data_IF_564263480097
#
_entry.id   IF_564263480097
#
_cell.length_a   1.000
_cell.length_b   1.000
_cell.length_c   1.000
_cell.angle_alpha   90.00
_cell.angle_beta   90.00
_cell.angle_gamma   90.00
#
_symmetry.space_group_name_H-M   'P 1'
#
loop_
_entity.id
_entity.type
_entity.pdbx_description
1 polymer ?
#
# COMPACT_ATOMS: atom_id res chain seq x y z
N UNK A 1 24.61 -19.34 -26.05
CA UNK A 1 22.99 -19.86 -26.00
C UNK A 1 22.09 -19.70 -26.78
N UNK A 2 21.53 -20.55 -27.00
CA UNK A 2 20.35 -20.33 -28.41
C UNK A 2 19.20 -19.63 -28.13
N UNK A 3 19.13 -18.03 -28.36
CA UNK A 3 17.64 -17.53 -27.96
C UNK A 3 16.89 -17.56 -29.13
N UNK A 4 15.95 -19.35 -28.60
CA UNK A 4 15.29 -19.43 -29.44
C UNK A 4 13.84 -18.61 -29.23
N UNK A 5 13.19 -18.22 -30.20
CA UNK A 5 12.15 -17.86 -29.51
C UNK A 5 11.07 -19.03 -29.27
N UNK A 6 10.65 -19.78 -29.61
CA UNK A 6 10.17 -21.04 -29.94
C UNK A 6 11.00 -22.50 -29.52
N UNK A 7 10.56 -23.05 -28.19
CA UNK A 7 11.51 -24.07 -27.74
C UNK A 7 10.41 -25.45 -28.09
N UNK A 8 10.59 -26.48 -29.04
CA UNK A 8 9.52 -27.53 -29.11
C UNK A 8 10.40 -28.31 -28.24
N UNK A 9 9.62 -28.33 -26.94
CA UNK A 9 9.58 -29.33 -25.78
C UNK A 9 9.91 -31.10 -26.22
N UNK A 10 9.05 -31.37 -26.96
CA UNK A 10 8.52 -32.63 -26.93
C UNK A 10 9.87 -33.48 -27.83
N UNK A 11 10.74 -32.42 -28.71
CA UNK A 11 11.74 -32.78 -29.29
C UNK A 11 13.19 -33.35 -28.41
N UNK A 12 13.18 -32.39 -27.58
CA UNK A 12 13.87 -33.02 -26.14
C UNK A 12 14.41 -34.61 -25.62
N UNK A 13 15.07 -34.93 -25.16
CA UNK A 13 14.99 -36.44 -24.41
C UNK A 13 14.77 -35.95 -23.00
N UNK A 14 13.61 -36.89 -22.80
CA UNK A 14 12.94 -36.60 -21.06
C UNK A 14 13.54 -35.86 -19.98
N UNK A 15 15.09 -36.46 -19.69
CA UNK A 15 15.69 -35.85 -18.77
C UNK A 15 16.22 -34.78 -19.19
N UNK A 16 16.56 -34.61 -19.76
CA UNK A 16 17.03 -33.29 -20.64
C UNK A 16 16.20 -31.98 -20.88
N UNK A 17 14.70 -32.07 -20.52
CA UNK A 17 13.12 -30.97 -20.94
C UNK A 17 13.53 -30.29 -19.91
N UNK A 18 13.54 -30.47 -18.53
CA UNK A 18 13.46 -29.28 -17.48
C UNK A 18 15.07 -28.47 -17.83
N UNK A 19 15.83 -29.47 -17.25
CA UNK A 19 17.27 -28.54 -17.59
C UNK A 19 17.46 -27.17 -18.55
N UNK A 20 17.11 -27.85 -19.83
CA UNK A 20 16.92 -27.11 -20.98
C UNK A 20 16.24 -25.87 -20.99
N UNK A 21 15.07 -26.07 -20.56
CA UNK A 21 14.24 -24.48 -20.42
C UNK A 21 14.36 -23.93 -19.45
N UNK A 22 15.43 -24.57 -18.00
CA UNK A 22 15.91 -23.49 -17.54
C UNK A 22 16.96 -23.05 -17.93
N UNK A 23 18.02 -23.54 -18.34
CA UNK A 23 18.42 -22.76 -19.19
C UNK A 23 18.64 -21.49 -20.16
N UNK A 24 17.49 -21.92 -20.66
CA UNK A 24 16.68 -20.79 -21.80
C UNK A 24 15.83 -19.57 -20.72
N UNK A 25 15.65 -19.92 -19.91
CA UNK A 25 14.72 -19.10 -18.92
C UNK A 25 15.64 -18.38 -18.12
N UNK A 26 17.05 -18.64 -17.93
CA UNK A 26 17.85 -18.57 -16.90
C UNK A 26 18.80 -17.29 -18.02
N UNK A 27 18.97 -17.40 -18.88
CA UNK A 27 19.46 -17.00 -19.91
C UNK A 27 18.31 -15.82 -20.59
N UNK A 28 17.49 -15.46 -20.18
CA UNK A 28 16.82 -14.39 -20.99
C UNK A 28 18.00 -13.26 -20.24
N UNK A 29 17.62 -12.40 -20.35
CA UNK A 29 17.58 -10.94 -20.30
C UNK A 29 16.39 -10.51 -19.43
N UNK A 30 16.05 -9.24 -19.03
CA UNK A 30 15.15 -8.35 -18.82
C UNK A 30 13.68 -8.26 -19.35
N UNK A 31 12.21 -8.29 -19.54
CA UNK A 31 11.49 -8.30 -20.48
C UNK A 31 11.80 -9.44 -21.79
N UNK A 32 12.61 -9.80 -22.10
CA UNK A 32 12.61 -11.07 -22.13
C UNK A 32 11.70 -12.17 -22.10
N UNK A 33 11.37 -12.80 -23.45
CA UNK A 33 10.64 -14.44 -23.35
C UNK A 33 10.79 -15.37 -24.43
N UNK A 34 10.10 -16.57 -24.02
CA UNK A 34 9.99 -17.83 -25.14
C UNK A 34 9.04 -18.58 -25.11
N UNK A 35 8.56 -19.14 -26.09
CA UNK A 35 7.70 -20.40 -25.96
C UNK A 35 7.98 -21.55 -25.87
N UNK A 36 7.39 -22.21 -25.02
CA UNK A 36 7.83 -23.71 -25.04
C UNK A 36 6.46 -24.34 -25.46
N UNK A 37 6.49 -25.02 -26.52
CA UNK A 37 5.36 -26.10 -27.56
C UNK A 37 6.08 -27.69 -26.71
N UNK A 38 4.48 -28.07 -25.99
CA UNK A 38 4.86 -29.54 -25.32
C UNK A 38 3.77 -30.15 -25.75
N UNK A 39 3.71 -31.94 -25.72
CA UNK A 39 3.06 -32.42 -26.12
C UNK A 39 1.72 -32.75 -25.12
N UNK A 40 2.03 -32.54 -23.96
CA UNK A 40 0.84 -32.15 -22.86
C UNK A 40 0.98 -31.17 -21.59
N UNK A 41 0.09 -30.92 -21.19
CA UNK A 41 0.46 -29.57 -19.97
C UNK A 41 1.59 -29.67 -19.07
N UNK A 42 2.44 -28.50 -19.66
CA UNK A 42 3.74 -28.36 -18.10
C UNK A 42 2.99 -27.76 -17.19
N UNK A 43 2.40 -27.97 -16.46
CA UNK A 43 1.68 -27.89 -15.29
C UNK A 43 2.70 -28.13 -13.88
N UNK A 44 3.42 -29.32 -14.13
CA UNK A 44 4.17 -29.55 -13.32
C UNK A 44 5.72 -29.06 -12.93
N UNK A 45 6.03 -28.41 -14.45
CA UNK A 45 7.15 -27.72 -14.73
C UNK A 45 7.05 -26.10 -14.05
N UNK A 46 5.28 -25.76 -14.29
CA UNK A 46 5.19 -24.23 -13.61
C UNK A 46 5.42 -24.51 -12.22
N UNK A 47 5.20 -25.05 -11.34
CA UNK A 47 5.15 -25.46 -9.61
C UNK A 47 6.75 -25.28 -9.86
N UNK A 48 7.81 -26.01 -10.92
CA UNK A 48 8.84 -26.32 -10.30
C UNK A 48 9.54 -24.88 -10.69
N UNK A 49 9.49 -24.28 -11.84
CA UNK A 49 9.84 -22.86 -12.35
C UNK A 49 9.72 -22.05 -10.85
N UNK A 50 8.57 -22.00 -10.40
CA UNK A 50 8.01 -21.10 -9.42
C UNK A 50 8.61 -21.12 -8.04
N UNK A 51 8.80 -22.40 -7.78
CA UNK A 51 9.44 -23.02 -6.61
C UNK A 51 11.13 -22.49 -6.36
N UNK A 52 11.82 -22.58 -7.85
CA UNK A 52 12.82 -22.09 -7.89
C UNK A 52 13.25 -20.43 -8.20
N UNK A 53 12.64 -20.24 -9.20
CA UNK A 53 13.43 -19.01 -9.75
C UNK A 53 11.95 -17.78 -9.27
N UNK A 54 10.84 -17.64 -8.24
CA UNK A 54 9.31 -17.32 -8.34
C UNK A 54 9.35 -15.86 -8.35
N UNK A 55 10.24 -15.03 -7.93
CA UNK A 55 9.81 -13.56 -8.67
C UNK A 55 10.18 -12.77 -9.69
N UNK A 56 10.88 -13.74 -10.66
CA UNK A 56 11.26 -13.10 -11.97
C UNK A 56 10.21 -14.01 -13.27
N UNK A 57 9.32 -15.05 -12.57
CA UNK A 57 9.01 -15.93 -13.63
C UNK A 57 7.75 -15.23 -13.90
N UNK A 58 7.27 -14.82 -15.50
CA UNK A 58 6.04 -14.72 -16.11
C UNK A 58 5.88 -15.89 -16.50
N UNK A 59 4.44 -16.45 -16.47
CA UNK A 59 3.88 -17.78 -17.44
C UNK A 59 2.47 -17.66 -17.82
N UNK A 60 2.66 -17.60 -19.23
CA UNK A 60 0.86 -17.30 -19.77
C UNK A 60 0.75 -18.65 -20.89
N UNK A 61 -0.16 -19.06 -20.78
CA UNK A 61 -0.62 -20.06 -21.60
C UNK A 61 -1.06 -19.01 -22.88
N UNK A 62 -0.92 -19.84 -24.09
CA UNK A 62 -1.48 -19.62 -25.65
C UNK A 62 -1.91 -20.43 -25.92
N UNK A 63 -1.62 -21.44 -26.05
CA UNK A 63 -2.56 -23.17 -26.18
C UNK A 63 -2.57 -23.92 -25.40
N UNK A 64 -3.96 -24.24 -24.76
CA UNK A 64 -4.12 -25.07 -23.81
C UNK A 64 -4.62 -26.49 -24.54
N UNK A 65 -4.08 -27.24 -25.28
CA UNK A 65 -4.65 -28.84 -26.14
C UNK A 65 -6.20 -28.59 -26.76
N UNK A 66 -6.20 -29.81 -27.45
CA UNK A 66 -5.74 -31.26 -26.99
C UNK A 66 -4.47 -31.54 -27.80
N UNK A 67 -4.33 -31.17 -28.79
CA UNK A 67 -2.83 -31.36 -29.62
C UNK A 67 -1.67 -31.40 -28.83
N UNK A 68 -1.63 -29.59 -28.54
CA UNK A 68 -0.62 -29.16 -27.90
C UNK A 68 -0.72 -27.82 -27.38
N UNK A 69 0.83 -27.66 -25.99
CA UNK A 69 0.25 -27.14 -25.29
C UNK A 69 1.47 -25.83 -25.58
N UNK A 70 1.25 -24.37 -25.76
CA UNK A 70 2.03 -23.70 -25.87
C UNK A 70 2.19 -22.18 -24.79
N UNK A 71 3.04 -22.15 -24.29
CA UNK A 71 3.38 -21.74 -23.13
C UNK A 71 5.06 -20.47 -23.40
N UNK A 72 4.06 -19.02 -23.09
CA UNK A 72 5.18 -17.93 -22.70
C UNK A 72 5.78 -18.04 -21.30
N UNK A 73 7.06 -18.13 -21.43
CA UNK A 73 7.99 -17.58 -20.22
C UNK A 73 9.15 -16.70 -20.41
N UNK A 74 8.94 -15.94 -19.36
CA UNK A 74 9.29 -14.78 -19.78
C UNK A 74 9.72 -13.94 -18.31
N UNK A 75 11.11 -13.34 -18.08
CA UNK A 75 11.27 -12.30 -17.16
C UNK A 75 10.67 -10.57 -17.06
N UNK A 76 10.28 -10.56 -16.13
CA UNK A 76 9.62 -9.14 -16.32
C UNK A 76 10.62 -8.14 -16.83
N UNK A 77 10.22 -7.05 -17.20
CA UNK A 77 11.12 -6.14 -17.67
C UNK A 77 11.31 -5.18 -16.43
N UNK A 78 12.85 -4.91 -15.96
CA UNK A 78 13.08 -3.96 -14.72
C UNK A 78 12.17 -2.95 -14.27
N UNK A 79 11.74 -2.54 -15.52
CA UNK A 79 11.04 -1.26 -15.61
C UNK A 79 9.58 -1.66 -15.16
N UNK A 80 9.10 -2.79 -15.11
CA UNK A 80 8.22 -3.07 -14.97
C UNK A 80 7.76 -3.46 -13.19
N UNK A 81 8.77 -3.65 -12.46
CA UNK A 81 8.96 -3.10 -10.91
C UNK A 81 9.04 -1.75 -10.47
N UNK A 82 8.46 -0.86 -11.21
CA UNK A 82 8.77 0.58 -10.70
C UNK A 82 8.51 0.66 -9.19
N UNK A 83 8.96 0.66 -8.34
CA UNK A 83 8.89 0.36 -6.86
C UNK A 83 8.26 1.76 -6.61
N UNK A 84 7.23 1.81 -6.13
CA UNK A 84 5.80 2.43 -5.82
C UNK A 84 6.36 3.04 -4.11
N UNK A 85 6.04 4.44 -4.39
CA UNK A 85 6.02 4.65 -3.09
C UNK A 85 5.67 4.03 -1.48
N UNK A 86 4.15 3.09 -2.21
CA UNK A 86 3.15 2.66 -1.22
C UNK A 86 4.16 1.55 -0.99
N UNK A 87 4.55 0.80 -1.90
CA UNK A 87 5.79 -0.74 -1.85
C UNK A 87 6.62 -0.50 -1.14
N UNK A 88 7.46 0.88 -0.93
CA UNK A 88 8.73 1.05 -0.24
C UNK A 88 7.84 1.66 0.96
N UNK A 89 6.88 2.01 1.44
CA UNK A 89 6.68 2.18 3.10
C UNK A 89 5.86 0.71 3.81
N UNK A 90 5.45 0.02 2.51
CA UNK A 90 4.79 -1.28 3.04
C UNK A 90 6.19 -2.46 3.30
N UNK A 91 7.43 -2.03 2.89
CA UNK A 91 8.60 -2.97 3.38
C UNK A 91 9.30 -1.91 4.92
N UNK A 92 9.05 -1.06 4.87
CA UNK A 92 9.91 -0.50 5.99
C UNK A 92 9.47 1.17 6.21
N UNK A 93 8.78 0.36 7.66
CA UNK A 93 8.02 1.22 8.66
C UNK A 93 9.13 2.64 8.72
N UNK A 94 10.17 2.95 8.43
CA UNK A 94 11.05 3.61 8.50
C UNK A 94 11.61 5.10 7.49
N UNK A 95 11.31 4.35 6.09
CA UNK A 95 10.83 4.87 5.12
C UNK A 95 9.41 5.03 5.17
N UNK A 96 8.47 4.48 5.84
CA UNK A 96 6.93 5.26 5.61
C UNK A 96 6.94 7.08 6.45
N UNK A 97 8.05 6.60 7.56
CA UNK A 97 8.09 7.97 8.34
C UNK A 97 8.88 9.33 7.22
N UNK A 98 9.81 8.99 6.66
CA UNK A 98 10.79 9.84 5.80
C UNK A 98 9.79 10.42 4.85
N UNK A 99 8.69 9.04 4.22
CA UNK A 99 7.86 9.95 2.95
C UNK A 99 6.94 10.97 3.95
N UNK A 100 6.20 10.42 4.85
CA UNK A 100 5.39 11.19 5.78
C UNK A 100 6.45 12.94 6.19
N UNK A 101 7.64 12.69 6.52
CA UNK A 101 8.39 14.42 6.78
C UNK A 101 8.12 15.24 5.55
N UNK A 102 8.74 14.38 4.63
CA UNK A 102 8.45 15.14 3.24
C UNK A 102 7.57 15.35 2.26
N UNK A 103 6.44 14.82 3.39
CA UNK A 103 4.76 15.01 2.45
C UNK A 103 4.70 14.64 1.83
N UNK A 104 5.21 13.26 1.27
CA UNK A 104 4.93 12.56 -0.01
C UNK A 104 3.80 11.98 0.02
N UNK A 105 2.55 11.60 -0.67
CA UNK A 105 1.28 11.25 -0.45
C UNK A 105 1.55 9.30 -0.83
N UNK A 106 2.52 8.95 -0.26
CA UNK A 106 2.40 7.26 0.04
C UNK A 106 1.10 6.56 0.11
N UNK A 107 0.29 7.10 0.92
CA UNK A 107 -0.73 6.63 1.06
C UNK A 107 -2.19 6.12 0.35
N UNK A 108 -2.21 7.72 0.09
CA UNK A 108 -3.43 7.60 -1.03
C UNK A 108 -2.87 7.71 -2.89
N UNK A 109 -1.69 8.25 -2.53
CA UNK A 109 -0.57 8.01 -3.94
C UNK A 109 0.44 7.45 -3.86
N UNK A 110 0.02 6.07 -3.60
CA UNK A 110 0.84 4.88 -3.18
C UNK A 110 1.39 4.26 -4.74
N UNK A 111 0.70 4.63 -5.82
CA UNK A 111 0.92 3.82 -6.80
C UNK A 111 1.74 4.46 -7.77
N UNK A 112 1.95 5.97 -6.96
CA UNK A 112 3.39 6.62 -7.27
C UNK A 112 4.39 5.77 -7.72
N UNK A 113 5.28 6.11 -8.68
CA UNK A 113 6.70 6.11 -9.00
C UNK A 113 7.79 6.79 -8.03
N UNK A 114 8.95 6.26 -7.52
CA UNK A 114 9.76 7.16 -6.89
C UNK A 114 9.93 8.70 -7.13
N UNK A 115 10.18 8.75 -8.72
CA UNK A 115 10.44 9.80 -9.57
C UNK A 115 9.33 10.89 -9.15
N UNK A 116 8.00 10.36 -9.22
CA UNK A 116 6.78 11.30 -9.35
C UNK A 116 6.36 11.63 -7.75
N UNK A 117 6.96 11.24 -7.29
CA UNK A 117 6.51 11.58 -5.52
C UNK A 117 8.00 12.40 -5.22
N UNK A 118 8.97 12.05 -5.55
CA UNK A 118 10.06 13.28 -5.72
C UNK A 118 9.49 14.79 -6.39
N UNK A 119 9.18 14.41 -7.69
CA UNK A 119 8.50 15.41 -8.09
C UNK A 119 7.34 16.71 -7.62
N UNK A 120 6.48 15.66 -6.81
CA UNK A 120 5.29 16.19 -6.40
C UNK A 120 5.56 17.26 -4.98
N UNK A 121 6.84 16.54 -4.45
CA UNK A 121 7.80 17.71 -3.67
C UNK A 121 8.63 18.49 -3.20
N UNK A 122 9.15 18.66 -4.51
CA UNK A 122 10.15 19.74 -5.41
C UNK A 122 11.63 19.43 -5.03
N UNK A 123 11.34 17.58 -4.88
CA UNK A 123 12.91 17.18 -4.84
C UNK A 123 13.18 16.38 -6.31
N UNK A 124 14.42 16.25 -6.36
CA UNK A 124 15.10 14.85 -7.90
C UNK A 124 14.88 13.53 -6.96
N UNK A 125 14.57 12.55 -8.02
CA UNK A 125 14.33 10.57 -7.65
C UNK A 125 15.77 10.40 -6.93
N UNK A 126 16.85 11.27 -6.73
CA UNK A 126 18.33 10.82 -6.35
C UNK A 126 18.40 10.98 -5.22
N UNK A 127 17.71 12.78 -4.47
CA UNK A 127 17.82 12.81 -3.33
C UNK A 127 16.79 12.47 -2.41
N UNK A 128 15.54 11.89 -2.91
CA UNK A 128 14.21 11.63 -2.75
C UNK A 128 15.14 9.89 -1.90
N UNK A 129 15.29 9.04 -3.08
CA UNK A 129 16.05 7.69 -2.46
C UNK A 129 17.23 7.63 -1.52
N UNK A 130 18.28 8.59 -1.63
CA UNK A 130 19.01 8.57 -0.65
C UNK A 130 18.63 9.14 0.59
N UNK A 131 17.61 10.20 0.83
CA UNK A 131 16.89 10.27 2.55
C UNK A 131 16.35 8.76 2.49
N UNK A 132 15.44 8.36 1.68
CA UNK A 132 14.91 7.31 2.32
C UNK A 132 16.34 6.02 2.43
N UNK A 133 17.25 5.51 1.82
CA UNK A 133 18.19 4.77 1.95
C UNK A 133 18.82 4.99 3.70
N UNK A 134 18.93 6.36 4.11
CA UNK A 134 19.45 6.35 5.32
C UNK A 134 18.51 6.14 6.44
N UNK A 135 17.52 6.35 6.04
CA UNK A 135 16.86 5.64 7.09
C UNK A 135 16.77 3.88 7.43
N UNK A 136 17.16 3.51 6.94
CA UNK A 136 17.69 2.24 7.13
C UNK A 136 18.83 2.09 8.32
N UNK A 137 20.03 2.95 8.38
CA UNK A 137 20.56 3.59 9.71
C UNK A 137 20.38 3.32 10.96
N UNK A 138 18.82 3.77 11.31
CA UNK A 138 18.54 3.99 12.21
C UNK A 138 17.66 3.23 12.78
N UNK A 139 18.45 3.06 14.19
CA UNK A 139 17.93 1.40 14.39
C UNK A 139 16.32 1.26 15.21
N UNK A 140 15.62 0.01 14.88
CA UNK A 140 14.17 -0.43 14.73
C UNK A 140 14.14 -0.26 16.49
N UNK A 141 12.72 -0.13 16.79
CA UNK A 141 12.30 -0.58 18.20
C UNK A 141 11.63 -2.00 18.31
N UNK A 142 12.45 -3.04 17.42
CA UNK A 142 11.78 -4.14 16.94
C UNK A 142 11.95 -4.61 15.60
N UNK A 143 11.17 -6.39 15.80
CA UNK A 143 11.82 -6.65 14.42
C UNK A 143 10.52 -5.84 13.43
N UNK A 144 11.47 -5.68 12.10
CA UNK A 144 10.22 -4.90 11.08
C UNK A 144 9.23 -6.20 10.77
N UNK A 145 7.67 -5.10 11.04
CA UNK A 145 6.81 -5.88 10.73
C UNK A 145 6.01 -6.09 9.09
N UNK A 146 6.16 -7.04 8.74
CA UNK A 146 5.90 -7.42 6.80
C UNK A 146 4.39 -7.39 6.99
N UNK A 147 3.84 -6.78 7.16
CA UNK A 147 2.34 -6.70 6.81
C UNK A 147 1.66 -7.44 5.55
N UNK A 148 2.87 -7.07 4.56
CA UNK A 148 2.61 -8.11 3.27
C UNK A 148 1.96 -9.19 3.58
N UNK A 149 2.62 -10.09 4.43
CA UNK A 149 2.96 -11.70 4.66
C UNK A 149 1.95 -11.74 5.51
N UNK A 150 1.12 -11.23 6.16
CA UNK A 150 -0.03 -11.41 6.92
C UNK A 150 -1.29 -11.92 5.93
N UNK A 151 -2.13 -12.98 6.47
CA UNK A 151 -3.58 -13.12 6.35
C UNK A 151 -4.27 -11.56 6.17
N UNK A 152 -5.30 -12.17 4.99
CA UNK A 152 -6.41 -10.95 5.05
C UNK A 152 -7.45 -10.69 6.29
N UNK A 153 -7.55 -11.85 6.98
CA UNK A 153 -8.23 -11.70 8.29
C UNK A 153 -7.43 -11.42 9.42
N UNK A 154 -6.08 -11.41 9.40
CA UNK A 154 -5.51 -11.47 10.45
C UNK A 154 -5.62 -9.87 10.22
N UNK A 155 -5.40 -9.08 9.14
CA UNK A 155 -4.38 -8.30 8.30
C UNK A 155 -5.69 -6.84 9.02
N UNK A 156 -7.03 -7.20 8.59
CA UNK A 156 -8.44 -6.80 8.90
C UNK A 156 -8.33 -6.40 10.66
N UNK A 157 -8.13 -7.57 10.98
CA UNK A 157 -8.21 -7.61 12.46
C UNK A 157 -7.02 -6.84 13.47
N UNK A 158 -6.10 -6.69 12.81
CA UNK A 158 -5.05 -6.06 13.38
C UNK A 158 -5.41 -4.14 13.16
N UNK A 159 -5.92 -4.20 12.19
CA UNK A 159 -6.28 -2.49 11.42
C UNK A 159 -7.41 -2.17 12.30
N UNK A 160 -8.19 -2.79 12.26
CA UNK A 160 -9.54 -2.88 13.23
C UNK A 160 -8.88 -2.47 15.40
N UNK A 161 -8.19 -3.29 15.65
CA UNK A 161 -7.62 -3.73 17.07
C UNK A 161 -6.55 -2.59 17.26
N UNK A 162 -6.52 -2.41 16.52
CA UNK A 162 -4.98 -1.05 16.66
C UNK A 162 -5.10 0.68 16.05
N UNK A 163 -5.67 0.29 14.99
CA UNK A 163 -6.08 2.13 14.65
C UNK A 163 -7.10 2.35 14.67
N UNK A 164 -8.21 1.62 14.49
CA UNK A 164 -9.64 1.90 15.21
C UNK A 164 -9.89 2.33 15.92
N UNK A 165 -9.61 1.25 16.99
CA UNK A 165 -9.43 1.44 18.51
C UNK A 165 -8.99 2.95 19.07
N UNK A 166 -7.37 3.08 18.36
CA UNK A 166 -6.82 4.49 18.74
C UNK A 166 -7.43 5.93 18.40
N UNK A 167 -8.01 5.45 16.60
CA UNK A 167 -9.01 6.42 16.40
C UNK A 167 -9.88 6.73 17.71
N UNK A 168 -10.41 5.87 17.78
CA UNK A 168 -12.29 5.64 18.80
C UNK A 168 -11.65 6.25 20.60
N UNK A 169 -10.34 6.03 20.70
CA UNK A 169 -9.58 6.07 21.80
C UNK A 169 -9.41 7.82 21.88
N UNK A 170 -8.98 8.40 20.78
CA UNK A 170 -7.94 9.93 20.70
C UNK A 170 -8.77 10.70 20.15
N UNK A 171 -9.57 10.41 19.28
CA UNK A 171 -10.41 11.11 18.51
C UNK A 171 -11.41 12.05 19.93
N UNK A 172 -12.46 11.76 20.68
CA UNK A 172 -12.56 12.45 21.25
C UNK A 172 -11.87 13.68 22.82
N UNK A 173 -11.16 12.77 22.69
CA UNK A 173 -9.55 13.68 23.59
C UNK A 173 -9.47 15.22 23.02
N UNK A 174 -8.85 14.66 21.78
CA UNK A 174 -8.29 15.61 20.57
C UNK A 174 -9.50 16.90 20.36
N UNK A 175 -10.93 16.04 20.27
CA UNK A 175 -11.92 17.26 19.76
C UNK A 175 -12.25 17.91 21.04
N UNK A 176 -12.08 17.94 22.47
CA UNK A 176 -12.29 18.36 23.80
C UNK A 176 -11.33 19.21 23.81
N UNK A 177 -10.15 19.19 23.05
CA UNK A 177 -9.16 19.84 23.90
C UNK A 177 -9.02 20.70 22.65
N UNK A 178 -9.43 20.83 21.74
CA UNK A 178 -9.61 21.54 20.44
C UNK A 178 -10.54 22.83 20.68
N UNK A 179 -11.87 22.12 21.15
CA UNK A 179 -12.56 23.11 21.76
C UNK A 179 -12.38 24.18 22.98
N UNK A 180 -11.45 23.78 24.05
CA UNK A 180 -11.12 24.03 24.94
C UNK A 180 -9.89 25.75 24.63
N UNK A 181 -8.89 25.05 23.42
CA UNK A 181 -8.13 25.71 23.01
C UNK A 181 -8.63 26.80 22.46
N UNK A 182 -9.62 26.50 21.86
CA UNK A 182 -10.16 27.37 20.85
C UNK A 182 -11.05 28.69 21.77
N UNK A 183 -11.83 27.95 23.22
CA UNK A 183 -12.39 28.82 24.12
C UNK A 183 -11.34 30.12 24.55
N UNK A 184 -10.19 29.39 24.91
CA UNK A 184 -9.29 30.39 25.88
C UNK A 184 -8.61 31.04 24.74
N UNK A 185 -8.17 31.09 23.25
CA UNK A 185 -7.35 31.40 23.06
C UNK A 185 -7.76 32.66 21.19
N UNK A 186 -8.95 31.76 21.26
CA UNK A 186 -9.56 32.38 20.07
C UNK A 186 -9.31 33.97 19.82
N UNK A 187 -9.11 34.94 20.57
CA UNK A 187 -9.15 36.27 20.50
C UNK A 187 -7.59 36.71 19.89
N UNK A 188 -6.72 35.78 20.50
CA UNK A 188 -5.02 35.90 19.81
C UNK A 188 -5.16 35.43 18.79
N UNK A 189 -5.86 34.21 18.46
CA UNK A 189 -5.79 32.97 17.58
C UNK A 189 -6.90 32.30 16.87
N UNK A 190 -7.37 33.36 15.98
CA UNK A 190 -9.01 33.05 15.74
C UNK A 190 -9.36 32.06 14.38
N UNK A 191 -7.95 31.16 14.04
CA UNK A 191 -7.91 30.11 13.23
C UNK A 191 -7.77 29.08 14.24
N UNK A 192 -7.87 28.67 16.00
CA UNK A 192 -7.90 27.69 16.54
C UNK A 192 -9.72 27.74 16.54
N UNK A 193 -10.59 28.34 16.17
CA UNK A 193 -11.94 28.22 16.16
C UNK A 193 -12.23 27.27 14.67
N UNK A 194 -11.77 27.93 13.68
CA UNK A 194 -11.78 27.18 12.28
C UNK A 194 -11.07 25.44 12.54
N UNK A 195 -9.91 25.31 13.53
CA UNK A 195 -9.78 24.13 13.31
C UNK A 195 -10.41 23.38 14.12
N UNK A 196 -11.05 23.89 15.15
CA UNK A 196 -11.97 23.13 16.38
C UNK A 196 -12.71 22.26 15.47
N UNK A 197 -13.62 23.68 14.41
CA UNK A 197 -14.80 23.10 13.25
C UNK A 197 -14.16 22.02 12.66
N UNK A 198 -13.39 22.18 12.04
CA UNK A 198 -12.86 21.15 11.39
C UNK A 198 -12.57 19.69 11.76
N UNK A 199 -11.97 19.93 12.78
CA UNK A 199 -12.13 18.66 13.88
C UNK A 199 -13.08 17.94 14.00
N UNK A 200 -14.16 18.90 14.29
CA UNK A 200 -15.59 18.22 14.28
C UNK A 200 -16.24 17.26 13.44
N UNK A 201 -15.80 18.28 12.17
CA UNK A 201 -16.40 17.61 10.86
C UNK A 201 -15.96 15.95 10.46
N UNK A 202 -14.07 16.18 10.50
CA UNK A 202 -13.35 15.34 10.00
C UNK A 202 -13.50 13.97 10.85
N UNK A 203 -13.76 14.19 12.38
CA UNK A 203 -13.88 13.11 13.03
C UNK A 203 -15.52 12.23 12.50
N UNK A 204 -16.25 13.25 13.08
CA UNK A 204 -17.76 12.73 12.23
C UNK A 204 -17.54 12.05 10.83
N UNK A 205 -17.08 12.11 9.86
CA UNK A 205 -16.90 11.30 9.09
C UNK A 205 -16.21 10.25 9.33
N UNK A 206 -15.07 10.81 9.45
CA UNK A 206 -13.67 9.79 10.39
C UNK A 206 -14.74 8.31 10.56
N UNK A 207 -15.70 8.71 11.84
CA UNK A 207 -16.37 7.79 12.76
C UNK A 207 -17.38 7.02 11.72
N UNK A 208 -17.91 7.61 10.94
CA UNK A 208 -19.02 6.79 9.99
C UNK A 208 -18.19 5.96 8.66
N UNK A 209 -16.82 6.58 8.29
CA UNK A 209 -16.12 5.75 7.58
C UNK A 209 -15.89 4.58 7.95
N UNK A 210 -15.13 4.26 9.46
CA UNK A 210 -14.67 3.19 10.14
C UNK A 210 -15.91 2.43 10.60
N UNK A 211 -17.36 2.69 10.92
CA UNK A 211 -18.60 2.07 10.92
C UNK A 211 -18.49 1.19 9.56
N UNK A 212 -18.52 1.80 8.51
CA UNK A 212 -18.77 1.32 6.69
C UNK A 212 -17.42 -0.22 6.91
N UNK A 213 -16.35 0.16 7.18
CA UNK A 213 -15.18 -0.64 7.25
C UNK A 213 -15.42 -2.40 8.33
N UNK A 214 -15.78 -2.07 9.39
CA UNK A 214 -16.40 -2.74 10.26
C UNK A 214 -17.45 -3.55 9.89
N UNK A 215 -18.59 -2.50 9.44
CA UNK A 215 -19.44 -3.74 9.42
C UNK A 215 -20.22 -4.05 7.97
N UNK A 216 -19.21 -3.78 6.84
CA UNK A 216 -19.24 -4.14 5.45
C UNK A 216 -18.01 -4.64 4.95
N UNK A 217 -16.73 -3.68 5.20
CA UNK A 217 -16.04 -4.42 4.27
C UNK A 217 -14.75 -5.42 5.50
N UNK A 218 -14.69 -5.41 6.54
CA UNK A 218 -13.74 -6.71 7.38
C UNK A 218 -15.05 -7.79 7.26
N UNK A 219 -15.96 -7.71 7.49
CA UNK A 219 -16.68 -9.33 7.14
C UNK A 219 -16.47 -9.83 5.91
N UNK A 220 -16.61 -9.37 5.08
CA UNK A 220 -16.22 -9.70 3.47
C UNK A 220 -14.88 -10.13 3.34
N UNK A 221 -13.52 -10.07 4.32
CA UNK A 221 -12.08 -10.64 4.32
C UNK A 221 -12.34 -11.67 5.23
N UNK A 222 -13.18 -11.92 5.92
CA UNK A 222 -13.51 -13.13 6.79
C UNK A 222 -14.67 -14.38 6.30
N UNK A 223 -14.81 -13.74 4.82
CA UNK A 223 -15.98 -14.82 4.21
C UNK A 223 -17.20 -14.95 5.00
N UNK A 224 -17.38 -13.87 6.07
CA UNK A 224 -18.61 -14.20 7.13
C UNK A 224 -19.97 -12.89 6.46
N UNK A 225 -19.69 -12.67 5.08
CA UNK A 225 -20.57 -11.61 4.43
C UNK A 225 -20.20 -11.89 2.65
N UNK A 226 -21.63 -12.45 2.10
CA UNK A 226 -21.46 -13.13 0.70
C UNK A 226 -21.71 -11.65 -0.34
N UNK A 227 -20.29 -10.56 -0.52
CA UNK A 227 -20.25 -10.12 -1.20
C UNK A 227 -19.84 -10.81 -2.93
N UNK A 228 -20.70 -9.83 -4.03
CA UNK A 228 -20.26 -10.33 -5.61
C UNK A 228 -18.91 -9.40 -5.54
N UNK A 229 -18.13 -9.70 -6.44
CA UNK A 229 -16.78 -9.44 -7.12
C UNK A 229 -16.89 -7.84 -7.31
N UNK A 230 -18.34 -7.83 -7.95
CA UNK A 230 -18.84 -6.06 -8.47
C UNK A 230 -18.91 -5.13 -6.90
N UNK A 231 -19.72 -5.77 -5.88
CA UNK A 231 -19.81 -5.07 -4.55
C UNK A 231 -18.46 -4.94 -3.97
N UNK A 232 -17.74 -6.05 -3.94
CA UNK A 232 -16.57 -5.94 -3.70
C UNK A 232 -15.64 -4.07 -4.00
N UNK A 233 -15.26 -4.38 -5.42
CA UNK A 233 -14.62 -3.11 -6.25
C UNK A 233 -15.72 -1.98 -6.37
N UNK A 234 -16.73 -1.94 -6.17
CA UNK A 234 -17.30 -0.62 -6.05
C UNK A 234 -17.39 -0.14 -4.56
N UNK A 235 -17.70 -0.81 -3.32
CA UNK A 235 -17.13 -1.04 -1.83
C UNK A 235 -15.59 0.28 -1.66
N UNK A 236 -14.40 -0.65 -2.32
CA UNK A 236 -13.04 -0.20 -2.20
C UNK A 236 -13.40 0.88 -2.82
N UNK A 237 -13.93 1.12 -4.36
CA UNK A 237 -13.22 2.11 -5.02
C UNK A 237 -14.11 3.69 -4.13
N UNK A 238 -15.36 3.36 -3.30
CA UNK A 238 -16.03 4.42 -2.38
C UNK A 238 -15.20 4.24 -1.65
N UNK A 239 -14.71 3.53 -0.80
CA UNK A 239 -13.76 4.03 0.40
C UNK A 239 -12.42 4.46 0.46
N UNK A 240 -11.70 3.94 -0.58
CA UNK A 240 -10.63 4.69 -1.17
C UNK A 240 -10.97 6.18 -1.63
N UNK A 241 -11.70 6.41 -1.95
CA UNK A 241 -12.29 7.96 -2.82
C UNK A 241 -12.40 8.52 -0.58
N UNK A 242 -13.08 8.01 -0.30
CA UNK A 242 -13.26 8.68 1.32
C UNK A 242 -11.90 8.62 1.94
N UNK A 243 -10.73 8.36 1.64
CA UNK A 243 -9.50 8.21 2.07
C UNK A 243 -8.43 9.44 1.41
N UNK A 244 -9.28 9.67 0.16
CA UNK A 244 -8.61 11.18 -0.47
C UNK A 244 -9.04 12.01 0.10
N UNK A 245 -10.53 12.10 0.28
CA UNK A 245 -11.20 13.26 0.75
C UNK A 245 -10.30 13.45 2.22
N UNK A 246 -10.40 12.19 3.17
CA UNK A 246 -9.49 12.39 4.07
C UNK A 246 -8.24 13.25 4.71
N UNK A 247 -7.38 12.35 3.12
CA UNK A 247 -5.93 13.30 2.95
C UNK A 247 -6.28 14.96 2.50
N UNK A 248 -7.19 15.53 2.06
CA UNK A 248 -7.16 16.63 2.02
C UNK A 248 -7.67 17.36 2.88
N UNK A 249 -8.60 16.76 4.00
CA UNK A 249 -8.81 17.32 5.15
C UNK A 249 -7.70 17.34 6.01
N UNK A 250 -6.78 16.38 6.45
CA UNK A 250 -5.42 16.60 6.53
C UNK A 250 -4.89 17.42 6.32
N UNK A 251 -4.33 17.83 5.25
CA UNK A 251 -3.79 18.84 4.21
C UNK A 251 -4.18 20.01 4.94
N UNK A 252 -5.22 20.56 5.08
CA UNK A 252 -6.22 21.49 5.91
C UNK A 252 -6.03 21.94 6.98
N UNK A 253 -5.70 20.90 8.28
CA UNK A 253 -5.66 20.76 9.52
C UNK A 253 -4.22 20.87 9.52
N UNK A 254 -3.08 20.84 8.72
CA UNK A 254 -1.43 21.39 8.72
C UNK A 254 -1.33 22.68 8.41
N UNK A 255 -2.69 23.09 7.30
CA UNK A 255 -2.41 24.85 7.13
C UNK A 255 -2.46 25.77 8.08
N UNK A 256 -3.91 25.31 8.93
CA UNK A 256 -4.23 25.72 9.53
C UNK A 256 -3.36 25.93 10.60
N UNK A 257 -2.58 25.10 11.29
CA UNK A 257 -1.69 24.67 12.75
C UNK A 257 -0.30 25.24 11.95
N UNK A 258 0.10 25.56 10.51
CA UNK A 258 1.27 25.73 10.29
C UNK A 258 2.13 24.86 10.48
N UNK A 259 1.73 23.71 10.09
CA UNK A 259 2.70 22.28 10.20
C UNK A 259 2.91 21.80 11.98
N UNK A 260 1.62 22.25 12.79
CA UNK A 260 1.51 22.08 14.07
C UNK A 260 2.98 22.64 14.74
N UNK A 261 2.62 24.24 13.92
CA UNK A 261 3.98 25.11 14.67
C UNK A 261 3.55 25.86 16.07
N UNK A 262 3.84 25.43 17.08
CA UNK A 262 3.45 26.68 18.51
C UNK A 262 4.10 27.75 18.76
N UNK A 263 2.99 28.60 19.01
CA UNK A 263 3.31 30.01 19.21
C UNK A 263 4.25 30.26 20.33
N UNK A 264 4.54 31.05 20.46
CA UNK A 264 5.71 31.61 21.71
C UNK A 264 5.27 31.68 23.04
N UNK A 265 3.80 31.79 23.24
CA UNK A 265 2.75 31.68 24.39
C UNK A 265 2.07 30.77 24.17
N UNK A 266 2.41 29.34 23.52
CA UNK A 266 1.43 28.60 23.80
C UNK A 266 1.79 27.35 25.39
N UNK A 267 0.10 27.49 25.81
CA UNK A 267 -0.65 26.81 27.04
C UNK A 267 0.30 25.29 26.76
N UNK A 268 0.28 24.32 27.93
CA UNK A 268 0.42 23.03 27.95
C UNK A 268 -0.53 22.53 26.49
N UNK A 269 -2.05 22.50 27.65
CA UNK A 269 -3.08 22.44 26.64
C UNK A 269 -2.78 22.92 24.83
N UNK A 270 -2.51 23.56 24.60
CA UNK A 270 -1.77 24.00 23.80
C UNK A 270 -1.25 23.08 22.51
N UNK A 271 -0.09 23.07 23.34
CA UNK A 271 1.28 22.32 23.33
C UNK A 271 0.78 20.39 23.11
N UNK A 272 -0.44 20.24 24.09
CA UNK A 272 -0.81 18.68 24.00
C UNK A 272 -1.52 18.39 22.52
N UNK A 273 -2.18 19.61 22.44
CA UNK A 273 -3.62 19.37 21.12
C UNK A 273 -2.63 19.03 20.08
N UNK A 274 -1.99 20.12 19.51
CA UNK A 274 -0.68 19.94 18.48
C UNK A 274 -0.03 18.34 18.35
N UNK A 275 0.55 18.33 19.56
CA UNK A 275 1.28 16.95 19.57
C UNK A 275 0.65 15.48 19.38
N UNK A 276 -1.17 15.64 19.54
CA UNK A 276 -1.66 14.61 19.50
C UNK A 276 -2.13 14.44 18.52
N UNK A 277 -2.72 15.57 17.74
CA UNK A 277 -3.26 15.96 16.08
C UNK A 277 -2.10 15.21 15.07
N UNK A 278 -1.07 15.77 15.49
CA UNK A 278 0.15 14.76 14.54
C UNK A 278 0.44 13.57 15.14
N UNK A 279 0.40 13.08 16.08
CA UNK A 279 0.35 11.68 16.89
C UNK A 279 -1.04 10.97 15.82
N UNK A 280 -1.82 11.83 15.36
CA UNK A 280 -3.21 11.30 15.29
C UNK A 280 -3.16 10.92 13.65
N UNK A 281 -2.80 11.47 13.35
CA UNK A 281 -2.87 12.20 11.40
C UNK A 281 -1.60 11.19 11.12
N UNK A 282 -0.34 11.21 11.82
CA UNK A 282 0.77 9.66 11.58
C UNK A 282 -0.35 8.40 11.54
N UNK A 283 -0.36 7.64 12.79
CA UNK A 283 -1.90 6.93 12.77
C UNK A 283 -2.62 6.32 11.61
N UNK A 284 -3.28 7.81 11.75
CA UNK A 284 -4.33 7.69 10.63
C UNK A 284 -4.09 7.24 8.66
N UNK A 285 -2.26 7.59 8.50
CA UNK A 285 -1.59 7.75 7.52
C UNK A 285 -1.04 6.04 7.51
N UNK A 286 -0.81 5.69 8.47
CA UNK A 286 -0.52 4.37 8.55
C UNK A 286 -1.77 3.51 8.14
N UNK A 287 -2.48 3.76 9.10
CA UNK A 287 -4.01 2.94 8.72
C UNK A 287 -4.42 2.69 7.22
N UNK A 288 -4.79 3.82 6.78
CA UNK A 288 -4.57 4.13 5.44
C UNK A 288 -3.78 3.17 4.35
N UNK A 289 -2.24 3.90 4.46
CA UNK A 289 -1.77 3.03 3.80
C UNK A 289 -1.96 1.40 3.51
N UNK A 290 -1.63 0.47 5.09
CA UNK A 290 -2.23 -0.52 4.90
C UNK A 290 -3.45 -0.87 4.53
N UNK A 291 -4.59 -0.09 4.30
CA UNK A 291 -5.51 -0.46 3.32
C UNK A 291 -5.24 -0.56 2.33
N UNK A 292 -5.20 1.03 1.41
CA UNK A 292 -5.13 0.85 -0.03
C UNK A 292 -3.75 -0.04 -0.31
N UNK A 293 -2.97 0.10 -0.16
CA UNK A 293 -1.44 -0.44 -0.73
C UNK A 293 -1.24 -2.12 -0.19
N UNK A 294 -2.39 -2.47 0.90
CA UNK A 294 -1.82 -3.67 1.15
C UNK A 294 -3.60 -5.18 1.31
N UNK A 295 -4.10 -4.46 2.06
CA UNK A 295 -5.50 -4.57 2.10
C UNK A 295 -6.48 -4.95 1.10
N UNK A 296 -6.64 -3.97 0.61
CA UNK A 296 -7.81 -3.87 -0.58
C UNK A 296 -6.95 -4.77 -1.85
N UNK A 297 -6.11 -4.22 -2.19
CA UNK A 297 -5.41 -5.57 -3.49
C UNK A 297 -5.50 -6.93 -3.26
N UNK A 298 -5.26 -7.27 -2.22
CA UNK A 298 -5.39 -8.36 -1.33
C UNK A 298 -7.05 -8.67 -1.75
N UNK A 299 -7.85 -8.46 -0.76
CA UNK A 299 -9.63 -8.44 -1.32
C UNK A 299 -9.86 -8.40 -2.86
N UNK A 300 -9.49 -7.47 -3.25
CA UNK A 300 -9.78 -7.52 -4.75
C UNK A 300 -9.36 -8.79 -5.25
N UNK A 301 -7.82 -9.18 -4.93
CA UNK A 301 -7.30 -10.60 -5.97
C UNK A 301 -8.20 -11.78 -5.34
N UNK A 302 -8.38 -11.98 -3.91
CA UNK A 302 -9.33 -13.02 -3.62
C UNK A 302 -10.72 -13.43 -4.25
N UNK A 303 -11.58 -11.97 -4.87
CA UNK A 303 -12.72 -11.98 -5.66
C UNK A 303 -12.04 -12.11 -6.98
N UNK A 304 -11.25 -12.20 -7.63
CA UNK A 304 -10.91 -11.97 -8.67
C UNK A 304 -11.01 -11.26 -9.76
N UNK A 305 -10.46 -10.06 -8.96
CA UNK A 305 -10.83 -8.29 -9.42
C UNK A 305 -9.41 -8.14 -9.53
N UNK A 306 -8.68 -6.91 -10.75
CA UNK A 306 -7.65 -6.56 -10.62
C UNK A 306 -8.05 -4.99 -10.27
N UNK A 307 -6.98 -4.49 -9.59
CA UNK A 307 -6.88 -3.22 -9.22
C UNK A 307 -6.71 -2.49 -10.60
N UNK A 308 -7.55 -1.58 -11.04
CA UNK A 308 -7.24 -0.32 -11.66
C UNK A 308 -6.43 0.97 -10.89
#
# INVERSE_FOLDING_TARGET
MIKSPLLEVFNIEPRLKHPTIFDHFDALDSGESFIIKNDHDPKPLYYQLLGERGKDLIWNYLESGPEYWQVRLGKPLESETLETVGHIAAKDIRKAEVLKQLGVDFCCGGKQTLKEAAHSVGLDEIELRRRLNQSEELPIAGPPLNFKDWDIDFLSDYIKNVHHRYVREKGPIIQELAHKVADVHAQQHPELVNLSQELDAFLDDLYHHLDKEEKQLFPATKNEQELTSKQVDQLIQFLISEHEDSGKELQQLRKITQNYTLPANACNSYTSLFSQIESFESDLLQHIHLENNILFPKLLASYGVQMN
#
